data_IF_133794084679
#
_entry.id   IF_133794084679
#
_cell.length_a   1.000
_cell.length_b   1.000
_cell.length_c   1.000
_cell.angle_alpha   90.00
_cell.angle_beta   90.00
_cell.angle_gamma   90.00
#
_symmetry.space_group_name_H-M   'P 1'
#
loop_
_entity.id
_entity.type
_entity.pdbx_description
1 polymer ?
#
# COMPACT_ATOMS: atom_id res chain seq x y z
N UNK A 1 -34.84 16.09 -4.14
CA UNK A 1 -34.04 16.53 -2.89
C UNK A 1 -32.53 15.14 -3.29
N UNK A 2 -32.87 13.89 -3.48
CA UNK A 2 -32.69 12.70 -3.71
C UNK A 2 -31.68 12.99 -4.57
N UNK A 3 -31.19 13.85 -5.82
CA UNK A 3 -30.77 13.53 -6.80
C UNK A 3 -29.26 14.47 -6.20
N UNK A 4 -29.44 15.38 -5.32
CA UNK A 4 -28.05 16.25 -4.80
C UNK A 4 -27.62 15.47 -4.05
N UNK A 5 -28.32 14.43 -2.90
CA UNK A 5 -27.55 13.75 -2.22
C UNK A 5 -26.87 12.30 -2.96
N UNK A 6 -27.41 11.64 -3.92
CA UNK A 6 -26.79 10.55 -5.05
C UNK A 6 -25.62 11.51 -5.65
N UNK A 7 -25.72 12.58 -5.92
CA UNK A 7 -24.66 13.47 -6.80
C UNK A 7 -23.18 13.93 -5.38
N UNK A 8 -23.60 14.22 -4.65
CA UNK A 8 -22.51 14.10 -2.72
C UNK A 8 -22.01 12.64 -2.44
N UNK A 9 -22.44 11.43 -2.56
CA UNK A 9 -22.40 10.18 -2.35
C UNK A 9 -20.94 9.73 -3.56
N UNK A 10 -21.63 10.40 -5.02
CA UNK A 10 -20.69 9.94 -5.69
C UNK A 10 -19.50 10.71 -5.63
N UNK A 11 -19.28 11.55 -5.41
CA UNK A 11 -18.11 12.75 -5.56
C UNK A 11 -17.71 12.10 -3.81
N UNK A 12 -18.33 11.91 -3.30
CA UNK A 12 -17.53 11.12 -1.84
C UNK A 12 -16.75 9.83 -1.91
N UNK A 13 -17.23 8.91 -2.64
CA UNK A 13 -17.15 7.74 -3.60
C UNK A 13 -15.41 7.90 -4.27
N UNK A 14 -15.64 8.66 -5.74
CA UNK A 14 -14.74 9.35 -5.84
C UNK A 14 -13.63 9.80 -5.38
N UNK A 15 -13.43 10.59 -4.14
CA UNK A 15 -12.35 11.41 -3.64
C UNK A 15 -11.97 10.10 -2.59
N UNK A 16 -12.64 9.33 -2.41
CA UNK A 16 -12.42 8.50 -1.59
C UNK A 16 -11.24 7.25 -2.28
N UNK A 17 -11.88 7.03 -3.82
CA UNK A 17 -11.21 6.34 -4.32
C UNK A 17 -9.99 6.93 -4.83
N UNK A 18 -9.63 8.20 -4.99
CA UNK A 18 -8.84 8.59 -5.64
C UNK A 18 -7.91 9.09 -4.55
N UNK A 19 -8.36 9.08 -3.00
CA UNK A 19 -7.01 8.88 -2.06
C UNK A 19 -6.48 8.57 -0.86
N UNK A 20 -7.64 7.08 -0.76
CA UNK A 20 -7.25 5.86 0.00
C UNK A 20 -5.89 5.15 -0.21
N UNK A 21 -4.85 5.65 0.53
CA UNK A 21 -3.77 5.17 0.77
C UNK A 21 -4.19 3.45 1.23
N UNK A 22 -3.25 2.85 0.13
CA UNK A 22 -3.21 1.39 0.99
C UNK A 22 -2.01 0.70 1.68
N UNK A 23 -1.97 0.56 2.69
CA UNK A 23 -0.74 0.08 3.55
C UNK A 23 -0.90 -1.28 3.18
N UNK A 24 0.32 -1.93 2.85
CA UNK A 24 0.74 -3.52 3.00
C UNK A 24 1.76 -3.43 3.77
N UNK A 25 1.44 -4.26 5.01
CA UNK A 25 2.99 -5.27 5.71
C UNK A 25 3.22 -6.28 5.73
N UNK A 26 4.27 -6.85 5.76
CA UNK A 26 4.77 -7.87 5.56
C UNK A 26 5.55 -7.99 7.30
N UNK A 27 5.31 -9.16 7.49
CA UNK A 27 6.03 -9.24 8.95
C UNK A 27 6.88 -10.54 8.57
N UNK A 28 8.42 -10.70 8.90
CA UNK A 28 9.19 -12.12 8.97
C UNK A 28 9.84 -11.89 10.25
N UNK A 29 10.28 -12.80 11.09
CA UNK A 29 10.97 -12.82 11.99
C UNK A 29 12.12 -14.03 11.28
N UNK A 30 13.32 -13.77 11.28
CA UNK A 30 14.59 -14.71 10.82
C UNK A 30 15.06 -14.75 12.32
N UNK A 31 16.30 -15.63 12.24
CA UNK A 31 17.61 -15.59 13.33
C UNK A 31 17.93 -14.49 13.41
N UNK A 32 18.45 -13.63 13.17
CA UNK A 32 18.90 -12.15 13.17
C UNK A 32 18.14 -11.10 13.75
N UNK A 33 16.03 -11.48 14.19
CA UNK A 33 15.79 -10.74 14.49
C UNK A 33 14.57 -10.53 13.57
N UNK A 34 13.69 -9.62 14.04
CA UNK A 34 12.09 -9.07 13.80
C UNK A 34 12.11 -8.28 12.00
N UNK A 35 12.02 -8.78 11.42
CA UNK A 35 12.00 -7.79 10.22
C UNK A 35 10.69 -7.41 9.86
N UNK A 36 10.14 -6.08 8.94
CA UNK A 36 9.40 -5.53 9.21
C UNK A 36 9.03 -4.86 7.54
N UNK A 37 8.26 -5.13 6.94
CA UNK A 37 8.17 -4.87 4.93
C UNK A 37 7.56 -4.11 5.21
N UNK A 38 6.83 -2.71 4.98
CA UNK A 38 5.72 -2.32 5.25
C UNK A 38 5.65 -1.86 3.62
N UNK A 39 4.87 -1.36 2.89
CA UNK A 39 4.38 -0.96 1.72
C UNK A 39 2.98 -0.08 1.95
N UNK A 40 3.40 1.25 1.90
CA UNK A 40 2.11 2.20 1.50
C UNK A 40 2.04 2.83 0.18
N UNK A 41 1.13 3.02 -0.68
CA UNK A 41 0.53 2.80 -1.80
C UNK A 41 -0.42 3.87 -1.92
N UNK A 42 0.10 5.29 -2.22
CA UNK A 42 -0.67 6.22 -1.99
C UNK A 42 -1.74 6.76 -3.61
N UNK A 43 -2.46 6.35 -3.95
CA UNK A 43 -2.98 7.13 -5.34
C UNK A 43 -2.45 8.51 -5.95
N UNK A 44 -1.80 9.00 -7.14
CA UNK A 44 -1.15 9.56 -7.53
C UNK A 44 -2.56 10.56 -8.08
N UNK A 45 -2.15 12.18 -8.04
CA UNK A 45 -3.07 13.00 -8.79
C UNK A 45 -2.37 12.60 -10.26
N UNK A 46 -2.22 12.21 -10.75
CA UNK A 46 -1.74 11.73 -11.95
C UNK A 46 -2.53 10.40 -12.52
N UNK A 47 -3.61 9.89 -13.36
CA UNK A 47 -4.59 8.82 -13.27
C UNK A 47 -3.36 8.02 -13.79
N UNK A 48 -3.67 6.65 -13.22
CA UNK A 48 -3.32 5.42 -13.86
C UNK A 48 -1.73 5.56 -13.15
N UNK A 49 -1.30 6.17 -12.10
CA UNK A 49 0.36 5.95 -10.90
C UNK A 49 -0.42 5.73 -9.61
N UNK A 50 0.26 5.12 -8.89
CA UNK A 50 0.35 5.50 -7.35
C UNK A 50 1.99 5.60 -6.98
N UNK A 51 2.12 6.81 -5.58
CA UNK A 51 3.13 6.56 -5.07
C UNK A 51 3.31 5.89 -3.90
N UNK A 52 4.21 4.51 -4.14
CA UNK A 52 4.43 3.56 -3.38
C UNK A 52 5.89 3.99 -2.59
N UNK A 53 5.31 4.31 -1.45
CA UNK A 53 6.94 3.95 0.29
C UNK A 53 6.75 2.80 0.83
N UNK A 54 8.11 2.07 0.05
CA UNK A 54 8.79 0.98 0.81
C UNK A 54 9.71 1.35 2.42
N UNK A 55 9.56 0.70 3.14
CA UNK A 55 10.10 0.71 4.38
C UNK A 55 10.34 -0.34 5.12
N UNK A 56 11.81 -0.76 4.79
CA UNK A 56 12.46 -2.06 5.77
C UNK A 56 12.76 -1.63 7.47
N UNK A 57 12.15 -2.47 8.22
CA UNK A 57 12.59 -2.14 9.29
C UNK A 57 13.01 -3.71 9.89
N UNK A 58 14.66 -3.70 10.60
CA UNK A 58 14.78 -4.51 11.35
C UNK A 58 15.58 -4.07 12.67
N UNK A 59 14.49 -4.81 13.56
CA UNK A 59 14.90 -4.85 15.53
C UNK A 59 14.39 -3.63 15.52
N UNK A 60 13.25 -2.70 15.31
CA UNK A 60 12.71 -1.46 15.43
C UNK A 60 13.34 -0.42 14.31
N UNK A 61 14.77 -0.72 14.22
CA UNK A 61 15.93 0.14 13.28
C UNK A 61 15.67 -0.11 11.45
N UNK A 62 15.31 1.52 11.19
CA UNK A 62 14.85 1.67 9.66
C UNK A 62 16.00 1.61 9.11
N UNK A 63 15.76 0.26 8.19
CA UNK A 63 17.03 -0.15 7.37
C UNK A 63 17.27 0.42 6.00
N UNK A 64 15.99 0.52 4.90
CA UNK A 64 15.57 0.98 4.24
C UNK A 64 14.35 1.68 4.01
N UNK A 65 14.34 2.63 3.69
CA UNK A 65 13.28 3.74 2.89
C UNK A 65 13.52 4.15 1.71
N UNK A 66 12.26 3.98 0.93
CA UNK A 66 12.35 4.48 -0.23
C UNK A 66 11.15 4.53 -1.52
N UNK A 67 11.07 5.76 -2.10
CA UNK A 67 10.11 6.33 -2.50
C UNK A 67 10.13 6.03 -3.71
N UNK A 68 9.01 5.50 -4.75
CA UNK A 68 9.09 5.71 -5.73
C UNK A 68 7.76 5.78 -6.89
N UNK A 69 7.39 6.04 -8.00
CA UNK A 69 5.95 6.36 -8.84
C UNK A 69 6.01 4.86 -10.08
N UNK A 70 4.89 3.91 -9.43
CA UNK A 70 4.80 2.81 -10.00
C UNK A 70 2.90 3.08 -10.78
N UNK A 71 3.24 2.64 -11.91
CA UNK A 71 1.66 2.25 -12.08
C UNK A 71 0.58 1.18 -11.40
N UNK A 72 -0.76 1.44 -11.92
CA UNK A 72 -1.67 0.85 -11.24
C UNK A 72 -1.26 -0.53 -10.94
N UNK A 73 -1.09 -1.64 -12.57
CA UNK A 73 -0.23 -2.92 -12.24
C UNK A 73 0.50 -3.41 -11.79
N UNK A 74 1.67 -2.41 -11.72
CA UNK A 74 3.22 -2.26 -10.70
C UNK A 74 2.08 -2.82 -9.27
N UNK A 75 1.54 -1.72 -8.79
CA UNK A 75 0.91 -1.79 -7.54
C UNK A 75 0.21 -2.88 -7.10
N UNK A 76 -0.76 -3.35 -8.16
CA UNK A 76 -1.40 -4.79 -7.42
C UNK A 76 -0.66 -5.69 -8.12
N UNK A 77 0.37 -5.96 -8.72
CA UNK A 77 1.43 -7.06 -9.03
C UNK A 77 2.54 -7.02 -7.35
N UNK A 78 2.37 -6.02 -6.95
CA UNK A 78 3.24 -5.76 -5.62
C UNK A 78 2.69 -6.43 -3.99
N UNK A 79 1.65 -5.52 -4.30
CA UNK A 79 0.06 -6.22 -2.94
C UNK A 79 0.15 -7.24 -3.26
N UNK A 80 -0.47 -8.35 -4.33
CA UNK A 80 -0.68 -9.47 -4.46
C UNK A 80 1.04 -10.37 -3.84
N UNK A 81 1.98 -10.20 -4.29
CA UNK A 81 3.50 -10.95 -3.78
C UNK A 81 3.54 -10.85 -2.20
N UNK A 82 2.82 -9.13 -1.58
CA UNK A 82 3.04 -9.17 -0.48
C UNK A 82 2.32 -10.14 0.67
N UNK A 83 0.69 -9.69 -0.12
CA UNK A 83 -0.27 -10.51 0.56
C UNK A 83 0.45 -12.05 0.52
N UNK A 84 0.69 -12.50 -0.36
CA UNK A 84 1.01 -13.94 -0.61
C UNK A 84 2.34 -14.55 0.60
N UNK A 85 3.15 -13.39 0.58
CA UNK A 85 4.28 -13.32 1.33
C UNK A 85 4.16 -13.63 2.89
N UNK A 86 2.43 -12.86 3.04
CA UNK A 86 2.01 -12.80 4.29
C UNK A 86 1.51 -14.16 5.02
N UNK A 87 1.30 -14.97 3.48
CA UNK A 87 0.40 -16.64 3.80
C UNK A 87 1.20 -17.66 3.96
N UNK A 88 2.40 -17.66 3.86
CA UNK A 88 3.59 -18.39 3.90
C UNK A 88 4.46 -18.34 5.32
N UNK A 89 3.41 -19.40 6.14
CA UNK A 89 3.99 -19.43 7.38
C UNK A 89 5.70 -19.83 7.51
N UNK A 90 6.58 -19.36 8.38
CA UNK A 90 8.21 -19.61 8.18
C UNK A 90 8.06 -20.82 8.64
N UNK A 91 8.37 -21.73 8.12
CA UNK A 91 8.52 -23.18 8.66
C UNK A 91 9.89 -23.36 9.07
#
# INVERSE_FOLDING_TARGET
MEFLQFLKLVLIAFRNWMFRSQVVTAKRTDAFGFNLYECEGTPSVTPGFFIVKYRHVVNGEVHEQHRRRVTVQEWDALRSKLESAEQEPAV
#
